data_IF_196382966014
#
_entry.id   IF_196382966014
#
_cell.length_a   1.000
_cell.length_b   1.000
_cell.length_c   1.000
_cell.angle_alpha   90.00
_cell.angle_beta   90.00
_cell.angle_gamma   90.00
#
_symmetry.space_group_name_H-M   'P 1'
#
loop_
_entity.id
_entity.type
_entity.pdbx_description
1 polymer ?
#
# COMPACT_ATOMS: atom_id res chain seq x y z
N UNK A 1 21.75 -18.95 12.84
CA UNK A 1 21.23 -20.16 12.27
C UNK A 1 19.69 -19.89 11.97
N UNK A 2 18.92 -18.86 12.96
CA UNK A 2 17.17 -18.28 12.73
C UNK A 2 17.69 -17.64 11.20
N UNK A 3 18.76 -16.58 11.37
CA UNK A 3 18.83 -15.84 9.87
C UNK A 3 18.99 -16.39 8.38
N UNK A 4 20.02 -17.61 8.36
CA UNK A 4 19.68 -18.30 7.36
C UNK A 4 18.26 -18.98 7.36
N UNK A 5 17.61 -19.38 7.90
CA UNK A 5 16.56 -20.09 7.45
C UNK A 5 15.35 -19.01 7.22
N UNK A 6 15.68 -17.97 7.84
CA UNK A 6 14.35 -17.05 6.81
C UNK A 6 15.15 -16.27 5.87
N UNK A 7 16.58 -16.11 5.44
CA UNK A 7 16.81 -15.82 4.10
C UNK A 7 16.52 -16.73 3.02
N UNK A 8 16.82 -17.84 3.48
CA UNK A 8 16.52 -19.65 2.64
C UNK A 8 14.74 -19.13 2.14
N UNK A 9 13.87 -19.18 3.49
CA UNK A 9 12.72 -19.18 2.97
C UNK A 9 12.08 -17.78 2.10
N UNK A 10 12.94 -16.50 2.34
CA UNK A 10 12.47 -15.76 1.53
C UNK A 10 12.98 -16.15 0.00
N UNK A 11 14.24 -15.98 -0.39
CA UNK A 11 14.74 -16.65 -1.78
C UNK A 11 13.56 -17.87 -2.14
N UNK A 12 13.70 -19.44 -1.66
CA UNK A 12 12.36 -19.87 -1.60
C UNK A 12 11.21 -18.94 -1.87
N UNK A 13 10.63 -18.29 -1.62
CA UNK A 13 9.39 -17.68 -2.13
C UNK A 13 9.15 -17.14 -2.77
N UNK A 14 10.42 -15.92 -3.34
CA UNK A 14 10.75 -15.27 -4.84
C UNK A 14 10.89 -16.24 -5.44
N UNK A 15 11.80 -17.04 -5.98
CA UNK A 15 11.54 -17.89 -6.83
C UNK A 15 10.42 -18.27 -7.33
N UNK A 16 9.55 -19.41 -6.04
CA UNK A 16 8.49 -19.55 -6.57
C UNK A 16 7.51 -18.98 -6.84
N UNK A 17 7.28 -17.50 -6.28
CA UNK A 17 6.40 -16.22 -7.07
C UNK A 17 6.88 -16.72 -8.26
N UNK A 18 8.02 -16.33 -8.78
CA UNK A 18 8.45 -16.23 -9.59
C UNK A 18 8.23 -17.18 -10.99
N UNK A 19 8.48 -18.57 -10.30
CA UNK A 19 8.06 -19.22 -11.11
C UNK A 19 6.45 -19.69 -11.57
N UNK A 20 6.17 -19.36 -10.82
CA UNK A 20 4.56 -19.43 -10.81
C UNK A 20 4.02 -18.13 -11.90
N UNK A 21 4.11 -17.43 -11.53
CA UNK A 21 3.83 -16.35 -12.67
C UNK A 21 4.82 -16.24 -14.38
N UNK A 22 5.19 -17.09 -14.17
CA UNK A 22 6.22 -17.74 -15.66
C UNK A 22 4.97 -18.63 -16.52
N UNK A 23 4.20 -19.42 -15.65
CA UNK A 23 3.20 -20.00 -16.69
C UNK A 23 2.02 -19.30 -16.89
N UNK A 24 1.78 -18.02 -16.76
CA UNK A 24 0.60 -16.82 -16.60
C UNK A 24 1.07 -16.46 -17.66
N UNK A 25 -0.27 -16.14 -18.56
CA UNK A 25 -0.06 -15.47 -19.39
C UNK A 25 0.19 -14.21 -20.21
N UNK A 26 0.68 -13.38 -20.52
CA UNK A 26 1.72 -11.94 -20.43
C UNK A 26 -0.22 -11.03 -20.29
N UNK A 27 -1.27 -11.31 -20.91
CA UNK A 27 -2.54 -10.77 -20.49
C UNK A 27 -3.08 -10.73 -19.33
N UNK A 28 -2.62 -11.99 -18.74
CA UNK A 28 -3.89 -12.27 -17.36
C UNK A 28 -3.19 -11.58 -16.74
N UNK A 29 -1.59 -11.05 -16.35
CA UNK A 29 -0.73 -10.48 -15.81
C UNK A 29 -1.11 -9.00 -15.66
N UNK A 30 -1.27 -8.03 -17.04
CA UNK A 30 -1.48 -7.20 -16.72
C UNK A 30 -2.43 -6.94 -16.26
N UNK A 31 -3.73 -7.46 -16.70
CA UNK A 31 -4.62 -7.26 -16.47
C UNK A 31 -5.27 -7.48 -14.99
N UNK A 32 -4.64 -8.31 -14.49
CA UNK A 32 -4.86 -8.91 -12.53
C UNK A 32 -3.98 -7.15 -12.21
N UNK A 33 -3.08 -7.07 -12.45
CA UNK A 33 -1.83 -6.01 -11.99
C UNK A 33 -3.08 -4.40 -12.39
N UNK A 34 -3.15 -4.26 -13.64
CA UNK A 34 -4.38 -3.07 -13.74
C UNK A 34 -5.59 -2.85 -13.12
N UNK A 35 -6.70 -4.21 -12.93
CA UNK A 35 -7.25 -4.65 -11.59
C UNK A 35 -6.59 -4.22 -10.20
N UNK A 36 -5.95 -4.62 -9.82
CA UNK A 36 -5.04 -4.58 -8.87
C UNK A 36 -5.25 -3.06 -8.27
N UNK A 37 -4.11 -2.53 -9.61
CA UNK A 37 -3.85 -1.06 -9.68
C UNK A 37 -5.55 -0.11 -8.89
N UNK A 38 -6.25 -0.52 -9.94
CA UNK A 38 -7.54 0.41 -9.92
C UNK A 38 -8.22 0.37 -8.48
N UNK A 39 -8.20 -1.23 -7.73
CA UNK A 39 -8.72 -1.38 -6.82
C UNK A 39 -8.19 -0.64 -5.27
N UNK A 40 -6.60 -0.98 -5.91
CA UNK A 40 -6.03 -0.13 -4.28
C UNK A 40 -6.17 1.56 -4.85
N UNK A 41 -6.66 1.99 -5.89
CA UNK A 41 -6.55 3.77 -6.34
C UNK A 41 -8.07 3.85 -5.51
N UNK A 42 -8.66 3.32 -5.71
CA UNK A 42 -10.50 4.15 -5.30
C UNK A 42 -10.27 3.27 -4.53
N UNK A 43 -9.90 2.10 -3.41
CA UNK A 43 -10.11 1.90 -1.73
C UNK A 43 -8.77 2.79 -0.99
N UNK A 44 -7.59 3.39 -1.62
CA UNK A 44 -6.55 3.60 -1.07
C UNK A 44 -6.53 5.16 -0.49
N UNK A 45 -7.23 5.81 -1.61
CA UNK A 45 -6.78 7.60 -1.64
C UNK A 45 -8.14 7.92 -0.93
N UNK A 46 -9.43 7.54 -1.06
CA UNK A 46 -10.16 7.85 0.09
C UNK A 46 -9.81 8.09 1.26
N UNK A 47 -9.41 6.38 1.53
CA UNK A 47 -9.28 6.10 2.72
C UNK A 47 -8.00 6.83 3.75
N UNK A 48 -6.78 7.08 2.29
CA UNK A 48 -6.03 8.42 2.91
C UNK A 48 -6.81 9.56 2.97
N UNK A 49 -7.40 10.46 2.29
CA UNK A 49 -8.12 11.34 2.62
C UNK A 49 -8.99 11.70 3.49
N UNK A 50 -9.44 10.25 3.80
CA UNK A 50 -10.33 10.52 5.16
C UNK A 50 -9.41 10.53 6.68
N UNK A 51 -8.15 9.57 6.47
CA UNK A 51 -7.18 9.67 7.43
C UNK A 51 -6.88 11.15 7.50
N UNK A 52 -6.15 11.94 6.86
CA UNK A 52 -6.08 13.51 6.67
C UNK A 52 -7.22 13.99 7.43
N UNK A 53 -7.96 14.37 6.76
CA UNK A 53 -9.32 14.57 7.26
C UNK A 53 -9.72 14.71 8.77
N UNK A 54 -9.48 13.17 9.21
CA UNK A 54 -9.90 13.00 10.55
C UNK A 54 -8.92 13.44 11.51
N UNK A 55 -7.38 13.35 11.15
CA UNK A 55 -6.27 13.93 12.00
C UNK A 55 -6.22 15.03 11.69
N UNK A 56 -6.80 15.84 10.75
CA UNK A 56 -6.81 17.60 11.12
C UNK A 56 -7.69 18.13 12.07
N UNK A 57 -8.81 17.18 12.20
CA UNK A 57 -9.81 17.61 13.83
C UNK A 57 -9.42 17.52 14.66
N UNK A 58 -8.73 16.55 14.83
CA UNK A 58 -8.40 15.96 16.43
C UNK A 58 -6.69 17.09 16.51
N UNK A 59 -6.40 17.48 15.59
CA UNK A 59 -5.23 18.57 15.87
C UNK A 59 -5.98 19.61 16.09
N UNK A 60 -6.65 20.02 15.40
CA UNK A 60 -7.64 21.19 15.88
C UNK A 60 -7.96 21.33 16.74
N UNK A 61 -9.07 20.18 17.46
CA UNK A 61 -9.36 20.19 18.62
C UNK A 61 -8.68 20.32 20.07
N UNK A 62 -7.42 19.55 19.50
CA UNK A 62 -6.32 20.01 20.84
C UNK A 62 -5.35 21.15 20.66
N UNK A 63 -5.73 22.40 19.97
CA UNK A 63 -5.43 23.53 19.30
C UNK A 63 -4.16 23.81 19.09
N UNK A 64 -2.99 22.52 18.55
CA UNK A 64 -1.99 22.31 18.36
C UNK A 64 -2.42 21.71 16.83
N UNK A 65 -2.25 22.53 15.75
CA UNK A 65 -2.39 22.15 14.22
C UNK A 65 -1.09 22.55 13.94
N UNK A 66 0.23 21.95 13.82
CA UNK A 66 1.60 22.53 13.07
C UNK A 66 1.40 23.00 11.80
N UNK A 67 2.56 24.02 11.21
CA UNK A 67 2.37 24.31 9.99
C UNK A 67 3.16 23.31 9.64
N UNK A 68 2.38 23.06 8.18
CA UNK A 68 2.70 21.36 7.30
C UNK A 68 2.62 19.80 8.10
N UNK A 69 2.01 19.99 9.23
CA UNK A 69 1.63 18.57 9.61
C UNK A 69 1.10 17.61 8.42
N UNK A 70 0.85 17.71 7.49
CA UNK A 70 0.28 17.18 6.28
C UNK A 70 1.38 16.28 5.48
N UNK A 71 2.55 17.21 5.79
CA UNK A 71 3.88 16.48 5.18
C UNK A 71 4.58 15.35 5.93
N UNK A 72 4.46 15.28 7.33
CA UNK A 72 4.57 14.45 8.38
C UNK A 72 3.71 14.35 9.33
N UNK A 73 2.75 13.50 9.06
CA UNK A 73 1.09 12.70 9.64
C UNK A 73 1.68 12.35 10.76
N UNK A 74 2.52 11.12 10.74
CA UNK A 74 2.62 10.39 11.74
C UNK A 74 3.25 10.27 12.90
N UNK A 75 4.09 11.88 13.52
CA UNK A 75 4.75 12.27 14.59
C UNK A 75 3.70 11.84 15.63
N UNK A 76 2.55 12.64 14.79
CA UNK A 76 1.30 13.37 14.95
C UNK A 76 -0.03 12.06 16.24
N UNK A 77 0.48 11.18 15.71
CA UNK A 77 -0.59 9.59 15.93
C UNK A 77 -0.23 9.73 17.77
N UNK A 78 0.93 10.32 18.54
CA UNK A 78 0.90 10.46 19.53
C UNK A 78 -0.07 11.26 20.51
N UNK A 79 -0.60 12.32 19.72
CA UNK A 79 -1.42 13.06 20.28
C UNK A 79 -2.67 12.63 20.18
N UNK A 80 -3.20 11.32 19.84
CA UNK A 80 -4.43 11.28 19.58
C UNK A 80 -4.61 10.67 20.44
N UNK A 81 -6.21 10.96 21.24
CA UNK A 81 -6.51 10.50 22.29
C UNK A 81 -7.25 8.84 22.57
N UNK A 82 -7.08 7.93 23.10
CA UNK A 82 -7.06 6.60 22.95
C UNK A 82 -8.63 6.17 22.15
N UNK A 83 -9.57 7.11 22.60
CA UNK A 83 -10.60 6.95 22.37
C UNK A 83 -11.46 6.76 20.84
N UNK A 84 -10.19 8.39 20.23
CA UNK A 84 -10.29 8.48 18.56
C UNK A 84 -9.02 7.61 18.08
N UNK A 85 -8.57 7.17 18.46
CA UNK A 85 -6.99 6.44 17.72
C UNK A 85 -7.88 5.20 16.64
N UNK A 86 -8.56 4.73 16.73
CA UNK A 86 -9.13 3.58 15.69
C UNK A 86 -9.68 4.58 14.80
N UNK A 87 -10.46 5.40 15.09
CA UNK A 87 -10.88 6.30 14.27
C UNK A 87 -10.30 7.35 12.81
N UNK A 88 -9.50 7.57 13.45
CA UNK A 88 -8.23 8.34 12.90
C UNK A 88 -7.24 7.18 11.80
N UNK A 89 -6.96 5.76 13.03
CA UNK A 89 -5.84 4.63 12.35
C UNK A 89 -6.54 4.00 11.39
N UNK A 90 -7.28 3.73 11.66
CA UNK A 90 -8.32 2.42 10.32
C UNK A 90 -8.17 2.74 8.94
N UNK A 91 -8.68 4.48 8.99
CA UNK A 91 -8.09 4.66 7.11
C UNK A 91 -6.92 5.23 6.97
N UNK A 92 -6.04 4.90 8.06
CA UNK A 92 -4.82 5.12 7.54
C UNK A 92 -4.28 3.58 6.96
N UNK A 93 -4.53 2.49 7.99
CA UNK A 93 -4.33 1.17 7.95
C UNK A 93 -4.95 0.58 6.23
N UNK A 94 -6.01 1.36 6.40
CA UNK A 94 -6.63 0.84 4.27
C UNK A 94 -6.25 1.82 3.35
N UNK A 95 -5.61 2.99 3.64
CA UNK A 95 -4.94 3.63 2.98
C UNK A 95 -3.62 3.24 2.54
N UNK A 96 -2.74 2.59 3.24
CA UNK A 96 -1.82 2.16 3.27
C UNK A 96 -1.27 1.02 2.61
N UNK A 97 -2.93 -0.02 2.97
CA UNK A 97 -2.84 -1.23 2.27
C UNK A 97 -3.29 -0.90 0.68
N UNK A 98 -4.12 -0.08 0.54
CA UNK A 98 -4.68 0.05 -0.99
C UNK A 98 -3.06 0.68 -1.68
N UNK A 99 -2.39 1.48 -1.01
CA UNK A 99 -1.27 1.70 -1.27
C UNK A 99 -0.03 0.93 -2.32
N UNK A 100 -0.20 -0.33 -1.29
CA UNK A 100 0.34 -1.28 -1.02
C UNK A 100 -0.19 -2.22 -2.38
N UNK A 101 -1.45 -1.99 -2.44
CA UNK A 101 -1.69 -2.75 -3.50
C UNK A 101 -1.67 -2.45 -5.00
N UNK A 102 -1.58 -1.02 -5.17
CA UNK A 102 -1.16 -0.46 -6.16
C UNK A 102 -0.01 -0.28 -6.39
N UNK A 103 1.25 -0.48 -5.87
CA UNK A 103 2.60 -0.97 -6.21
C UNK A 103 2.57 -2.23 -6.39
N UNK A 104 2.07 -3.35 -5.82
CA UNK A 104 1.93 -4.62 -6.24
C UNK A 104 1.42 -4.79 -8.07
N UNK A 105 0.00 -4.44 -7.84
CA UNK A 105 -0.69 -3.92 -9.31
C UNK A 105 0.05 -3.35 -10.43
N UNK A 106 1.31 -2.17 -10.67
CA UNK A 106 2.25 -1.50 -10.71
C UNK A 106 2.99 -2.59 -11.35
N UNK A 107 2.99 -3.33 -10.52
CA UNK A 107 4.73 -4.07 -10.71
C UNK A 107 4.25 -5.41 -11.34
N UNK A 108 3.09 -6.09 -11.15
CA UNK A 108 2.24 -6.92 -12.28
C UNK A 108 1.79 -6.68 -13.32
N UNK A 109 1.23 -5.23 -13.89
CA UNK A 109 1.36 -4.56 -14.90
C UNK A 109 2.77 -4.51 -15.38
N UNK A 110 3.45 -4.04 -14.78
CA UNK A 110 4.90 -3.65 -15.76
C UNK A 110 5.53 -5.20 -16.06
N UNK A 111 5.62 -6.50 -15.30
CA UNK A 111 5.73 -7.95 -15.69
C UNK A 111 5.10 -8.15 -16.93
N UNK A 112 4.03 -7.50 -16.94
CA UNK A 112 2.73 -8.42 -17.79
C UNK A 112 2.91 -7.82 -19.39
N UNK A 113 3.38 -6.41 -19.18
CA UNK A 113 3.84 -5.52 -20.45
C UNK A 113 5.17 -6.02 -20.51
N UNK A 114 5.99 -5.88 -20.14
CA UNK A 114 7.38 -6.53 -20.52
C UNK A 114 7.82 -7.90 -20.73
N UNK A 115 6.55 -8.77 -20.60
CA UNK A 115 6.16 -10.19 -21.62
C UNK A 115 5.52 -10.02 -22.34
N UNK A 116 4.88 -8.93 -23.03
CA UNK A 116 3.97 -8.80 -23.93
C UNK A 116 4.91 -9.14 -25.34
N UNK A 117 4.52 -9.38 -26.80
CA UNK A 117 4.94 -9.44 -27.80
C UNK A 117 4.87 -7.72 -28.61
N UNK A 118 4.90 -7.28 -28.00
CA UNK A 118 4.97 -5.79 -28.25
C UNK A 118 5.79 -4.95 -27.17
N UNK A 119 6.15 -5.63 -25.81
CA UNK A 119 7.23 -5.46 -25.14
C UNK A 119 8.59 -5.32 -24.96
N UNK A 120 9.17 -4.94 -25.97
CA UNK A 120 10.13 -4.59 -26.00
C UNK A 120 11.24 -5.64 -26.31
#
# INVERSE_FOLDING_TARGET
MFELALVTAIVLALVGVGALLFWVPWAALATAGAVLAVVGVLGGLPSALLYHLRLRRVLLDTGALPARWWLHPTPHHQRIDDARRRWVLVPFYLGAAGFALILAGCGLLAVGVWRSPYGG
#
